data_IF_369907581431
#
_entry.id   IF_369907581431
#
_cell.length_a   1.000
_cell.length_b   1.000
_cell.length_c   1.000
_cell.angle_alpha   90.00
_cell.angle_beta   90.00
_cell.angle_gamma   90.00
#
_symmetry.space_group_name_H-M   'P 1'
#
loop_
_entity.id
_entity.type
_entity.pdbx_description
1 polymer ?
#
# COMPACT_ATOMS: atom_id res chain seq x y z
N UNK A 1 9.41 -1.23 13.17
CA UNK A 1 8.89 -0.32 12.99
C UNK A 1 10.27 0.19 12.64
N UNK A 2 11.35 -0.29 13.45
CA UNK A 2 12.92 0.45 13.26
C UNK A 2 13.74 -0.36 11.95
N UNK A 3 13.10 -1.63 12.04
CA UNK A 3 13.68 -2.09 10.89
C UNK A 3 13.34 -1.69 9.55
N UNK A 4 12.20 -1.28 9.77
CA UNK A 4 11.61 -0.72 8.60
C UNK A 4 12.13 0.58 7.89
N UNK A 5 12.33 1.72 9.36
CA UNK A 5 12.97 3.01 8.99
C UNK A 5 14.01 2.91 8.57
N UNK A 6 15.27 1.59 9.08
CA UNK A 6 16.33 1.42 9.03
C UNK A 6 16.75 1.40 7.18
N UNK A 7 15.53 0.14 6.72
CA UNK A 7 15.49 -0.27 5.58
C UNK A 7 15.06 0.84 4.06
N UNK A 8 14.37 1.29 4.61
CA UNK A 8 13.75 2.42 3.59
C UNK A 8 14.84 4.56 3.57
N UNK A 9 15.03 4.33 4.68
CA UNK A 9 16.57 5.33 4.54
C UNK A 9 17.10 5.38 3.93
N UNK A 10 17.88 3.40 3.89
CA UNK A 10 19.00 2.90 3.23
C UNK A 10 18.21 2.79 1.76
N UNK A 11 17.47 1.87 0.98
CA UNK A 11 16.52 2.13 -0.02
C UNK A 11 16.21 2.91 -1.14
N UNK A 12 15.89 4.60 0.01
CA UNK A 12 15.71 5.56 -1.30
C UNK A 12 16.28 6.85 -0.33
N UNK A 13 17.79 6.71 0.03
CA UNK A 13 18.18 7.81 0.47
C UNK A 13 18.24 9.71 0.25
N UNK A 14 17.31 9.92 -0.88
CA UNK A 14 17.35 10.96 -1.69
C UNK A 14 15.95 10.89 -1.49
N UNK A 15 14.94 10.50 -0.61
CA UNK A 15 13.69 10.71 -0.14
C UNK A 15 13.88 11.30 1.15
N UNK A 16 12.86 12.42 1.33
CA UNK A 16 12.60 12.57 3.10
C UNK A 16 12.13 11.30 3.35
N UNK A 17 12.28 11.30 5.00
CA UNK A 17 11.29 10.03 5.32
C UNK A 17 10.84 10.44 6.78
N UNK A 18 9.50 10.66 6.61
CA UNK A 18 9.20 11.03 8.06
C UNK A 18 8.32 9.63 8.95
N UNK A 19 8.26 9.36 10.09
CA UNK A 19 7.46 8.42 10.80
C UNK A 19 5.97 8.81 11.27
N UNK A 20 5.28 8.81 10.99
CA UNK A 20 3.73 9.13 11.54
C UNK A 20 2.80 8.37 12.48
N UNK A 21 3.36 8.23 13.60
CA UNK A 21 3.07 7.79 15.06
C UNK A 21 1.73 7.82 16.21
N UNK A 22 0.86 7.57 16.39
CA UNK A 22 0.03 7.51 17.60
C UNK A 22 0.48 7.93 18.97
N UNK A 23 1.71 7.54 19.42
CA UNK A 23 1.95 7.46 20.33
C UNK A 23 3.86 7.63 20.89
N UNK A 24 3.76 7.87 22.34
CA UNK A 24 5.41 8.10 22.45
C UNK A 24 6.55 6.75 22.21
N UNK A 25 5.65 5.64 22.49
CA UNK A 25 5.78 4.49 22.77
C UNK A 25 6.66 3.77 21.50
N UNK A 26 6.34 4.34 20.48
CA UNK A 26 6.72 4.24 18.81
C UNK A 26 7.61 5.19 18.91
N UNK A 27 7.18 6.47 18.78
CA UNK A 27 7.99 7.88 18.93
C UNK A 27 9.71 7.60 19.26
N UNK A 28 9.19 7.44 20.47
CA UNK A 28 10.64 7.18 21.56
C UNK A 28 11.50 6.37 20.14
N UNK A 29 11.92 5.01 20.66
CA UNK A 29 12.77 4.44 19.65
C UNK A 29 13.22 5.46 18.05
N UNK A 30 12.51 5.29 17.59
CA UNK A 30 12.59 5.89 16.12
C UNK A 30 13.78 7.91 16.22
N UNK A 31 13.48 8.31 17.55
CA UNK A 31 14.09 9.68 17.99
C UNK A 31 15.39 9.32 18.16
N UNK A 32 15.40 8.46 19.08
CA UNK A 32 16.81 8.04 19.89
C UNK A 32 17.69 7.40 18.82
N UNK A 33 17.25 6.85 17.56
CA UNK A 33 17.71 6.53 16.24
C UNK A 33 18.24 7.90 15.23
N UNK A 34 17.56 8.80 15.75
CA UNK A 34 17.56 10.27 15.21
C UNK A 34 16.75 10.16 13.65
N UNK A 35 15.58 9.47 13.31
CA UNK A 35 14.41 9.80 12.59
C UNK A 35 13.66 11.01 12.96
N UNK A 36 13.17 11.51 11.72
CA UNK A 36 12.32 12.53 12.05
C UNK A 36 10.80 11.71 12.31
N UNK A 37 10.01 11.82 13.35
CA UNK A 37 8.79 11.62 13.74
C UNK A 37 8.04 12.55 14.00
N UNK A 38 6.27 12.47 13.56
CA UNK A 38 5.20 13.15 13.60
C UNK A 38 4.36 12.17 14.75
N UNK A 39 3.93 13.44 15.33
CA UNK A 39 3.01 12.50 16.31
C UNK A 39 1.68 12.58 15.80
N UNK A 40 0.80 12.18 15.59
CA UNK A 40 -0.96 11.85 15.35
C UNK A 40 -1.67 11.69 16.09
N UNK A 41 -3.14 11.88 16.31
CA UNK A 41 -4.43 11.53 16.75
C UNK A 41 -4.27 10.24 16.91
N UNK A 42 -3.70 9.67 18.34
CA UNK A 42 -4.46 7.60 18.04
C UNK A 42 -5.48 7.85 17.67
N UNK A 43 -6.57 8.66 17.59
CA UNK A 43 -8.00 8.02 17.66
C UNK A 43 -8.84 8.10 16.08
N UNK A 44 -7.86 8.80 15.22
CA UNK A 44 -8.07 8.53 13.55
C UNK A 44 -8.21 7.35 13.06
N UNK A 45 -9.35 7.03 12.53
CA UNK A 45 -10.43 5.90 11.68
C UNK A 45 -9.37 5.09 11.18
N UNK A 46 -8.04 5.08 10.26
CA UNK A 46 -7.18 5.16 9.24
C UNK A 46 -6.00 4.99 9.18
N UNK A 47 -4.98 4.36 8.72
CA UNK A 47 -3.56 4.15 7.65
C UNK A 47 -3.69 6.18 7.17
N UNK A 48 -4.50 5.65 5.73
CA UNK A 48 -4.73 7.17 5.51
C UNK A 48 -4.95 8.24 5.98
N UNK A 49 -5.87 8.20 6.93
CA UNK A 49 -6.28 9.59 7.50
C UNK A 49 -5.19 10.21 8.52
N UNK A 50 -4.18 9.00 8.88
CA UNK A 50 -2.92 9.49 9.62
C UNK A 50 -1.76 10.46 8.90
N UNK A 51 -1.93 9.75 7.70
CA UNK A 51 -0.66 10.36 6.71
C UNK A 51 -1.30 11.34 5.78
N UNK A 52 -2.88 12.00 5.68
CA UNK A 52 -3.33 12.77 5.65
C UNK A 52 -3.04 14.20 6.76
N UNK A 53 -3.39 13.78 7.89
CA UNK A 53 -2.31 14.69 9.10
C UNK A 53 -1.30 15.33 8.95
N UNK A 54 -0.14 14.10 9.14
CA UNK A 54 1.02 13.74 8.84
C UNK A 54 1.50 15.34 7.59
N UNK A 55 0.67 15.17 6.55
CA UNK A 55 0.88 16.01 5.60
C UNK A 55 0.63 17.36 5.65
N UNK A 56 -0.57 17.32 6.23
CA UNK A 56 -1.19 18.68 6.98
C UNK A 56 -0.07 19.78 7.52
N UNK A 57 1.13 19.13 8.09
CA UNK A 57 2.15 19.58 9.25
C UNK A 57 3.33 19.69 7.58
N UNK A 58 3.83 18.61 7.17
CA UNK A 58 4.45 18.69 6.04
C UNK A 58 4.74 19.40 5.34
N UNK A 59 3.21 19.88 4.48
CA UNK A 59 2.48 20.28 3.57
C UNK A 59 3.32 20.19 2.08
N UNK A 60 3.84 18.72 1.65
CA UNK A 60 4.27 17.97 0.64
C UNK A 60 3.02 17.97 -0.12
N UNK A 61 3.45 18.15 -1.93
CA UNK A 61 2.44 17.53 -3.02
C UNK A 61 2.05 16.28 -2.97
N UNK A 62 3.19 15.51 -3.06
CA UNK A 62 3.17 14.03 -3.13
C UNK A 62 3.76 13.58 -1.54
N UNK A 63 2.83 12.27 -1.12
CA UNK A 63 3.02 11.16 -0.58
C UNK A 63 3.48 9.95 -0.76
N UNK A 64 4.91 8.81 -0.27
CA UNK A 64 4.67 7.74 -0.22
C UNK A 64 4.54 7.25 1.12
N UNK A 65 2.91 6.36 0.73
CA UNK A 65 2.96 5.13 2.24
C UNK A 65 3.32 4.08 2.11
N UNK A 66 4.44 4.25 2.95
CA UNK A 66 5.25 2.71 3.62
C UNK A 66 4.61 1.87 4.88
N UNK A 67 4.08 1.14 4.85
CA UNK A 67 3.76 1.02 6.07
C UNK A 67 4.64 0.32 7.26
N UNK A 68 4.73 0.60 8.40
CA UNK A 68 5.59 -0.04 9.23
C UNK A 68 5.98 -1.23 9.43
N UNK A 69 5.04 -2.56 8.84
CA UNK A 69 4.84 -3.93 8.86
C UNK A 69 5.37 -3.99 7.59
N UNK A 70 6.12 -3.29 6.52
CA UNK A 70 6.86 -3.50 5.76
C UNK A 70 8.54 -3.44 5.07
N UNK A 71 9.04 -4.15 6.42
CA UNK A 71 10.50 -4.10 6.71
C UNK A 71 11.59 -4.82 5.37
N UNK A 72 10.92 -4.99 4.17
CA UNK A 72 11.26 -5.87 2.91
C UNK A 72 10.83 -4.85 1.66
N UNK A 73 10.84 -3.28 2.17
CA UNK A 73 10.68 -2.57 1.09
C UNK A 73 11.90 -2.46 0.46
N UNK A 74 11.75 -2.49 -0.94
CA UNK A 74 12.91 -2.33 -1.68
C UNK A 74 12.70 -0.72 -2.68
N UNK A 75 14.01 -0.13 -3.28
CA UNK A 75 13.71 1.25 -3.71
C UNK A 75 12.82 0.74 -4.83
N UNK A 76 13.04 -0.47 -5.73
CA UNK A 76 12.20 -0.51 -6.71
C UNK A 76 10.34 -0.21 -6.55
N UNK A 77 9.96 -0.63 -5.61
CA UNK A 77 8.81 -0.83 -5.12
C UNK A 77 8.35 1.13 -4.97
N UNK A 78 9.41 1.65 -4.17
CA UNK A 78 8.94 3.60 -3.55
C UNK A 78 8.64 3.79 -5.43
N UNK A 79 10.07 4.03 -6.26
CA UNK A 79 9.68 4.41 -7.59
C UNK A 79 8.39 3.85 -8.41
N UNK A 80 8.32 2.57 -8.53
CA UNK A 80 7.08 2.31 -9.30
C UNK A 80 5.63 2.86 -8.31
N UNK A 81 5.91 3.28 -7.10
CA UNK A 81 4.81 3.84 -6.82
C UNK A 81 4.51 5.55 -7.12
N UNK A 82 5.67 5.72 -7.03
CA UNK A 82 6.07 7.01 -8.17
C UNK A 82 5.44 7.06 -9.37
N UNK A 83 5.98 6.39 -10.31
CA UNK A 83 5.29 6.38 -11.40
C UNK A 83 4.19 6.12 -11.75
N UNK A 84 3.30 4.92 -11.05
CA UNK A 84 2.20 4.94 -10.83
C UNK A 84 1.06 5.90 -10.71
N UNK A 85 1.59 6.91 -9.75
CA UNK A 85 0.97 8.33 -9.56
C UNK A 85 1.32 8.85 -10.13
N UNK A 86 2.13 9.67 -11.12
CA UNK A 86 2.46 9.91 -12.24
C UNK A 86 1.12 9.85 -13.73
N UNK A 87 0.88 8.88 -13.60
CA UNK A 87 -0.21 8.35 -14.59
C UNK A 87 -1.38 9.47 -14.53
N UNK A 88 -1.95 9.86 -16.10
CA UNK A 88 -2.57 10.75 -16.03
C UNK A 88 -3.92 10.64 -15.20
N UNK A 89 -4.70 11.72 -14.25
CA UNK A 89 -5.96 11.64 -13.57
C UNK A 89 -5.65 10.53 -12.28
N UNK A 90 -4.44 9.97 -12.03
CA UNK A 90 -4.06 9.59 -10.33
C UNK A 90 -4.24 10.82 -9.71
N UNK A 91 -5.46 10.14 -8.84
CA UNK A 91 -5.42 10.84 -7.70
C UNK A 91 -4.14 10.01 -6.33
N UNK A 92 -4.58 8.47 -6.54
CA UNK A 92 -3.96 8.20 -5.20
C UNK A 92 -3.11 6.84 -6.52
N UNK A 93 -2.69 6.16 -5.55
CA UNK A 93 -1.33 4.92 -6.51
C UNK A 93 -1.21 4.12 -5.41
N UNK A 94 -0.96 2.81 -6.12
CA UNK A 94 -0.66 1.13 -5.38
C UNK A 94 -0.16 0.12 -6.53
N UNK A 95 1.03 -0.95 -5.84
CA UNK A 95 1.10 -2.02 -5.78
C UNK A 95 0.61 -3.03 -6.34
N UNK A 96 0.60 -3.75 -7.49
CA UNK A 96 0.10 -5.53 -7.27
C UNK A 96 1.63 -6.26 -7.96
N UNK A 97 1.12 -7.41 -7.49
CA UNK A 97 2.08 -8.60 -8.00
C UNK A 97 1.35 -9.78 -8.82
N UNK A 98 1.36 -10.26 -9.38
CA UNK A 98 0.81 -11.67 -9.96
C UNK A 98 0.60 -12.66 -9.36
N UNK A 99 -0.16 -13.58 -9.35
CA UNK A 99 -0.35 -14.49 -8.75
C UNK A 99 0.16 -15.75 -9.34
N UNK A 100 1.07 -16.47 -8.29
CA UNK A 100 1.97 -17.57 -8.96
C UNK A 100 1.17 -18.96 -8.97
N UNK A 101 0.22 -18.85 -7.88
CA UNK A 101 -0.63 -20.60 -7.59
C UNK A 101 -1.84 -19.81 -7.14
N UNK A 102 -2.88 -20.71 -7.37
CA UNK A 102 -4.31 -20.72 -7.01
C UNK A 102 -4.74 -20.84 -5.49
N UNK A 103 -4.18 -21.51 -4.54
CA UNK A 103 -4.34 -21.59 -3.26
C UNK A 103 -4.26 -19.75 -2.75
N UNK A 104 -3.07 -19.18 -3.25
CA UNK A 104 -3.32 -17.85 -2.97
C UNK A 104 -4.27 -17.14 -3.60
N UNK A 105 -4.47 -17.03 -4.37
CA UNK A 105 -5.80 -16.34 -5.10
C UNK A 105 -7.16 -16.37 -4.07
N UNK A 106 -7.37 -18.15 -3.72
CA UNK A 106 -8.25 -18.39 -3.34
C UNK A 106 -8.32 -17.74 -1.61
N UNK A 107 -7.30 -17.59 -1.06
CA UNK A 107 -7.20 -16.71 0.07
C UNK A 107 -8.00 -15.22 0.48
N UNK A 108 -8.79 -15.39 1.20
CA UNK A 108 -9.26 -14.24 1.28
C UNK A 108 -8.18 -12.71 1.83
N UNK A 109 -7.22 -13.16 2.53
CA UNK A 109 -6.31 -12.33 3.25
C UNK A 109 -5.27 -11.97 2.35
N UNK A 110 -5.32 -12.57 0.80
CA UNK A 110 -4.59 -11.60 -0.25
C UNK A 110 -5.58 -11.34 -1.01
N UNK A 111 -5.79 -9.42 -0.87
CA UNK A 111 -6.65 -8.79 -2.00
C UNK A 111 -6.29 -8.95 -3.33
N UNK A 112 -7.30 -9.28 -4.04
CA UNK A 112 -7.01 -9.18 -5.19
C UNK A 112 -7.34 -8.20 -5.73
N UNK A 113 -6.64 -7.15 -6.88
CA UNK A 113 -7.13 -6.28 -7.90
C UNK A 113 -7.08 -6.81 -9.04
N UNK A 114 -8.40 -5.88 -10.03
CA UNK A 114 -8.52 -5.99 -11.47
C UNK A 114 -8.29 -4.50 -11.93
N UNK A 115 -7.58 -4.89 -13.24
CA UNK A 115 -7.12 -3.80 -13.86
C UNK A 115 -7.81 -3.25 -15.24
N UNK A 116 -7.76 -2.37 -15.71
CA UNK A 116 -8.19 -1.86 -16.84
C UNK A 116 -6.95 -1.73 -17.61
N UNK A 117 -6.95 -1.65 -19.14
CA UNK A 117 -5.48 -2.07 -20.46
C UNK A 117 -4.46 -0.90 -19.63
N UNK A 118 -5.09 0.61 -19.09
CA UNK A 118 -4.22 1.48 -19.13
C UNK A 118 -3.45 1.20 -17.68
N UNK A 119 -3.86 0.18 -16.97
CA UNK A 119 -3.30 0.06 -15.54
C UNK A 119 -3.87 1.18 -14.56
N UNK A 120 -5.20 1.19 -14.51
CA UNK A 120 -5.86 1.80 -13.22
C UNK A 120 -7.10 0.28 -13.20
N UNK A 121 -7.21 0.30 -11.34
CA UNK A 121 -7.98 -0.77 -10.73
C UNK A 121 -9.42 -0.17 -10.96
N UNK A 122 -9.39 -0.95 -11.67
CA UNK A 122 -11.34 -1.37 -11.47
C UNK A 122 -11.70 -1.46 -10.13
N UNK A 123 -11.29 -2.78 -9.54
CA UNK A 123 -12.12 -3.03 -8.18
C UNK A 123 -10.85 -3.81 -7.38
N UNK A 124 -11.11 -3.93 -6.07
CA UNK A 124 -10.42 -4.78 -5.07
C UNK A 124 -11.42 -5.26 -4.34
N UNK A 125 -10.77 -6.70 -4.01
CA UNK A 125 -11.95 -7.57 -3.51
C UNK A 125 -10.97 -8.86 -2.98
N UNK A 126 -11.78 -9.21 -1.49
CA UNK A 126 -10.90 -10.63 -1.06
C UNK A 126 -11.57 -11.81 -1.14
N UNK A 127 -12.95 -11.62 -2.50
CA UNK A 127 -13.50 -12.70 -3.31
C UNK A 127 -12.31 -12.82 -4.54
N UNK A 128 -12.39 -13.98 -4.85
CA UNK A 128 -11.53 -14.59 -6.02
C UNK A 128 -11.94 -13.69 -6.79
N UNK A 129 -11.22 -12.64 -7.47
CA UNK A 129 -11.91 -11.56 -8.51
C UNK A 129 -10.48 -11.55 -9.47
N UNK A 130 -10.46 -11.62 -11.15
CA UNK A 130 -11.36 -12.22 -11.95
C UNK A 130 -11.97 -13.25 -11.94
N UNK A 131 -13.46 -13.84 -11.96
CA UNK A 131 -13.51 -15.47 -12.00
C UNK A 131 -13.31 -16.31 -13.39
N UNK A 132 -11.98 -16.92 -12.98
CA UNK A 132 -11.74 -17.58 -14.39
C UNK A 132 -12.81 -18.81 -14.58
N UNK A 133 -13.42 -18.31 -15.25
CA UNK A 133 -14.79 -20.07 -16.02
C UNK A 133 -13.71 -20.76 -16.59
N UNK A 134 -12.77 -20.98 -17.18
CA UNK A 134 -11.95 -21.91 -17.67
C UNK A 134 -10.36 -21.86 -17.45
N UNK A 135 -10.29 -21.65 -16.13
CA UNK A 135 -8.64 -21.72 -15.88
C UNK A 135 -8.18 -22.98 -15.64
N UNK A 136 -7.03 -23.26 -15.91
CA UNK A 136 -6.33 -24.07 -15.92
C UNK A 136 -4.98 -23.91 -15.36
N UNK A 137 -4.55 -24.64 -14.85
CA UNK A 137 -2.58 -24.92 -14.05
C UNK A 137 -2.00 -23.76 -15.24
N UNK A 138 -2.38 -23.95 -16.58
CA UNK A 138 -1.41 -22.59 -17.23
C UNK A 138 -1.46 -21.22 -16.80
N UNK A 139 -2.55 -20.54 -16.58
CA UNK A 139 -3.25 -19.61 -15.98
C UNK A 139 -2.15 -18.72 -14.32
N UNK A 140 -1.30 -19.93 -13.96
CA UNK A 140 -0.52 -19.49 -12.79
C UNK A 140 0.75 -19.50 -13.17
N UNK A 141 1.44 -19.77 -14.33
CA UNK A 141 2.56 -19.72 -15.32
C UNK A 141 3.57 -18.62 -14.94
N UNK A 142 2.68 -17.60 -14.88
CA UNK A 142 3.09 -16.23 -14.83
C UNK A 142 3.71 -15.03 -16.07
N UNK A 143 2.97 -16.23 -17.30
CA UNK A 143 3.67 -15.73 -18.68
C UNK A 143 2.46 -14.36 -19.06
N UNK A 144 1.21 -14.56 -18.44
CA UNK A 144 -0.13 -14.34 -19.17
C UNK A 144 -0.58 -13.65 -18.10
N UNK A 145 -0.47 -12.89 -16.83
CA UNK A 145 -1.63 -13.18 -15.90
C UNK A 145 -2.67 -12.50 -15.33
N UNK A 146 -4.02 -13.12 -15.08
CA UNK A 146 -4.99 -12.63 -15.37
C UNK A 146 -5.64 -12.24 -14.18
N UNK A 147 -4.82 -12.49 -12.69
CA UNK A 147 -4.75 -12.04 -11.24
C UNK A 147 -3.92 -11.33 -10.98
N UNK A 148 -4.17 -10.44 -9.71
CA UNK A 148 -2.97 -9.39 -9.45
C UNK A 148 -3.33 -9.80 -7.81
N UNK A 149 -2.50 -9.66 -7.21
CA UNK A 149 -2.30 -9.63 -5.72
C UNK A 149 -2.30 -7.96 -5.41
N UNK A 150 -3.19 -7.57 -4.49
CA UNK A 150 -2.70 -5.96 -3.78
C UNK A 150 -1.50 -5.66 -2.90
N UNK A 151 -0.54 -4.96 -3.03
CA UNK A 151 -0.09 -4.56 -1.99
C UNK A 151 -0.09 -3.18 -1.50
N UNK A 152 -0.34 -3.50 -0.04
CA UNK A 152 -0.74 -2.31 0.93
C UNK A 152 -0.12 -1.14 0.62
N UNK A 153 0.80 -0.73 0.29
CA UNK A 153 1.40 0.59 -0.02
C UNK A 153 1.10 1.16 -0.84
N UNK A 154 0.78 2.66 -0.30
CA UNK A 154 0.48 4.27 -1.72
C UNK A 154 1.02 5.00 -2.07
N UNK A 155 0.80 5.60 -2.63
CA UNK A 155 1.66 7.22 -3.36
C UNK A 155 -0.03 7.51 -3.42
N UNK A 156 0.36 9.05 -3.28
CA UNK A 156 -1.21 9.92 -2.68
C UNK A 156 -0.55 11.54 -3.35
N UNK A 157 -1.21 12.06 -3.91
CA UNK A 157 -1.37 13.78 -4.32
C UNK A 157 -2.19 14.11 -3.05
N UNK A 158 -1.37 15.39 -2.33
CA UNK A 158 -1.81 15.70 -1.53
C UNK A 158 -3.37 16.56 -1.48
N UNK A 159 -3.71 16.77 -2.29
CA UNK A 159 -5.30 17.24 -2.73
C UNK A 159 -6.12 16.27 -2.64
N UNK A 160 -5.80 15.26 -2.93
CA UNK A 160 -7.08 13.95 -2.39
C UNK A 160 -6.58 13.75 -0.99
N UNK A 161 -5.91 13.63 -0.61
CA UNK A 161 -5.49 13.35 0.86
C UNK A 161 -6.39 14.13 1.97
N UNK A 162 -6.55 15.33 1.61
CA UNK A 162 -7.62 16.56 2.31
C UNK A 162 -8.51 15.88 1.76
N UNK A 163 -9.31 15.89 0.65
CA UNK A 163 -10.66 15.41 0.11
C UNK A 163 -10.78 13.88 0.85
N UNK A 164 -10.02 13.11 1.14
CA UNK A 164 -10.38 11.58 1.30
C UNK A 164 -10.38 11.86 2.64
N UNK A 165 -9.49 12.56 3.85
CA UNK A 165 -10.10 12.91 5.68
C UNK A 165 -11.34 13.50 5.86
N UNK A 166 -12.26 14.01 4.63
CA UNK A 166 -13.41 14.64 4.83
C UNK A 166 -14.67 13.54 4.24
N UNK A 167 -14.17 12.20 4.29
CA UNK A 167 -14.60 11.53 3.02
C UNK A 167 -15.24 10.52 4.48
N UNK A 168 -16.69 9.79 4.64
CA UNK A 168 -17.37 9.43 5.50
C UNK A 168 -17.03 7.82 4.49
N UNK A 169 -17.24 7.31 5.56
CA UNK A 169 -16.64 5.56 4.75
C UNK A 169 -17.81 4.99 4.01
N UNK A 170 -17.10 4.46 2.89
CA UNK A 170 -18.36 3.47 1.41
C UNK A 170 -19.04 2.50 2.40
N UNK A 171 -19.71 1.61 1.50
CA UNK A 171 -20.16 0.70 1.60
C UNK A 171 -19.36 -0.01 1.16
N UNK A 172 -18.16 -0.03 0.34
CA UNK A 172 -18.01 -0.99 0.20
C UNK A 172 -16.61 -1.71 0.77
N UNK A 173 -16.27 -0.26 1.43
CA UNK A 173 -15.14 -0.09 2.37
C UNK A 173 -15.38 -0.84 3.62
N UNK A 174 -16.53 -0.63 3.73
CA UNK A 174 -17.00 -1.47 5.31
C UNK A 174 -17.32 -2.96 5.07
N UNK A 175 -17.65 -3.39 3.80
CA UNK A 175 -17.91 -4.90 3.48
C UNK A 175 -16.53 -5.59 3.56
N UNK A 176 -15.74 -4.74 2.47
CA UNK A 176 -14.70 -5.54 2.28
C UNK A 176 -13.73 -4.97 3.31
N UNK A 177 -13.78 -4.29 4.19
CA UNK A 177 -12.62 -3.47 4.83
C UNK A 177 -11.52 -3.36 4.17
N UNK A 178 -11.45 -2.78 3.26
CA UNK A 178 -10.31 -2.34 2.01
C UNK A 178 -10.45 -0.44 1.76
N UNK A 179 -9.55 0.15 2.82
CA UNK A 179 -9.66 1.39 2.50
C UNK A 179 -9.70 1.89 1.33
N UNK A 180 -8.91 1.37 0.35
CA UNK A 180 -9.19 2.40 -1.10
C UNK A 180 -10.07 2.42 -1.67
N UNK A 181 -11.22 1.33 -1.09
CA UNK A 181 -12.48 1.28 -2.11
C UNK A 181 -13.24 2.78 -1.66
N UNK A 182 -12.35 3.27 -0.63
CA UNK A 182 -13.35 4.87 -0.57
C UNK A 182 -13.39 5.42 -1.60
N UNK A 183 -11.99 5.30 -1.81
CA UNK A 183 -11.47 5.95 -3.46
C UNK A 183 -12.09 5.90 -4.70
N UNK A 184 -12.41 4.83 -5.10
CA UNK A 184 -13.00 4.06 -6.02
C UNK A 184 -14.72 4.48 -6.03
N UNK A 185 -15.24 4.25 -4.37
CA UNK A 185 -16.75 4.54 -4.31
C UNK A 185 -17.00 6.13 -4.89
N UNK A 186 -16.07 7.16 -4.95
CA UNK A 186 -16.17 8.33 -5.02
C UNK A 186 -15.56 8.80 -6.34
N UNK A 187 -15.02 7.91 -7.22
CA UNK A 187 -15.00 8.00 -9.11
C UNK A 187 -13.53 8.26 -8.87
N UNK A 188 -12.60 8.12 -8.25
CA UNK A 188 -11.03 8.45 -8.50
C UNK A 188 -10.20 7.33 -8.52
N UNK A 189 -9.26 7.72 -9.73
CA UNK A 189 -8.45 6.80 -10.04
C UNK A 189 -7.43 6.35 -9.68
N UNK A 190 -7.22 5.02 -9.39
CA UNK A 190 -6.03 4.68 -8.67
C UNK A 190 -5.12 3.92 -9.73
N UNK A 191 -3.98 4.24 -9.82
CA UNK A 191 -3.10 4.15 -10.52
C UNK A 191 -1.74 2.94 -9.77
N UNK A 192 -2.13 1.66 -10.70
CA UNK A 192 -1.49 0.62 -10.34
C UNK A 192 -0.14 0.16 -10.91
N UNK A 193 1.05 0.40 -10.44
CA UNK A 193 2.10 -0.26 -10.74
C UNK A 193 2.52 -2.17 -10.48
N UNK A 194 2.54 -2.72 -11.65
CA UNK A 194 2.61 -4.39 -11.21
C UNK A 194 4.63 -4.42 -11.03
N UNK A 195 5.06 -5.07 -9.63
CA UNK A 195 5.53 -5.43 -9.52
C UNK A 195 6.15 -6.55 -9.82
N UNK A 196 7.58 -7.06 -10.00
CA UNK A 196 7.93 -8.74 -9.93
C UNK A 196 8.34 -9.21 -8.66
N UNK A 197 8.61 -8.68 -7.76
CA UNK A 197 7.95 -9.36 -6.59
C UNK A 197 7.33 -8.72 -5.59
N UNK A 198 6.71 -9.42 -4.70
CA UNK A 198 5.61 -8.66 -3.60
C UNK A 198 7.04 -8.27 -2.37
N UNK A 199 6.04 -7.76 -1.21
CA UNK A 199 7.03 -7.64 -0.13
C UNK A 199 6.23 -8.31 0.73
N UNK A 200 7.51 -8.74 2.29
CA UNK A 200 6.93 -9.44 2.84
C UNK A 200 6.02 -9.15 3.92
N UNK A 201 5.49 -8.59 4.41
CA UNK A 201 4.79 -7.61 5.59
C UNK A 201 4.97 -8.76 6.46
N UNK A 202 4.75 -7.86 8.24
CA UNK A 202 5.23 -9.03 9.24
C UNK A 202 4.09 -8.86 9.95
N UNK A 203 2.96 -9.48 10.20
CA UNK A 203 1.72 -9.71 10.69
C UNK A 203 1.96 -10.28 12.10
N UNK A 204 2.70 -11.22 12.27
CA UNK A 204 2.97 -12.07 13.11
C UNK A 204 4.55 -12.33 13.50
N UNK A 205 4.72 -12.63 14.99
CA UNK A 205 6.36 -12.68 15.54
C UNK A 205 6.80 -13.87 14.84
N UNK A 206 6.07 -14.65 14.61
CA UNK A 206 7.00 -15.65 13.17
C UNK A 206 7.18 -15.23 12.51
N UNK A 207 6.40 -14.62 11.19
CA UNK A 207 7.23 -14.17 10.48
C UNK A 207 8.59 -13.29 10.71
N UNK A 208 8.50 -12.61 11.50
CA UNK A 208 10.23 -12.27 11.70
C UNK A 208 11.04 -13.58 11.36
N UNK A 209 10.98 -14.41 12.41
CA UNK A 209 11.76 -15.95 12.29
C UNK A 209 11.94 -16.23 10.86
N UNK A 210 11.29 -16.28 10.11
CA UNK A 210 11.52 -16.43 8.71
C UNK A 210 12.33 -15.30 7.09
N UNK A 211 12.29 -13.99 8.03
CA UNK A 211 12.83 -13.15 7.44
C UNK A 211 14.33 -13.08 7.53
N UNK A 212 15.40 -13.14 6.71
CA UNK A 212 16.59 -13.23 6.64
C UNK A 212 16.94 -11.59 5.88
N UNK A 213 17.32 -11.29 7.25
CA UNK A 213 17.64 -9.30 6.85
C UNK A 213 19.05 -9.92 6.68
N UNK A 214 19.74 -10.09 5.18
CA UNK A 214 20.70 -9.64 4.42
C UNK A 214 21.29 -8.67 4.36
#
# INVERSE_FOLDING_TARGET
>A
ILRTAERLCQEVPEFEVFFAVDGEELAQPLRDEGFEVLLTDPDLPSGTDRIAQANRILGRKTVINVQADEPMVERSHVLALAAALDKENAAMATLAVAFAHEEDFLDPNQVKVVLDKEGYALYFSRAPIPHPRDAGEEHWSGKDPFAYKHLGMYAYESSFLDSYSQCEQGVLERVERLEQLRALERGYRIGVSIVAKATIGVDLPEDLENLSFR
#
